data_IF_344166931648
#
_entry.id   IF_344166931648
#
_cell.length_a   1.000
_cell.length_b   1.000
_cell.length_c   1.000
_cell.angle_alpha   90.00
_cell.angle_beta   90.00
_cell.angle_gamma   90.00
#
_symmetry.space_group_name_H-M   'P 1'
#
loop_
_entity.id
_entity.type
_entity.pdbx_description
1 polymer ?
#
# COMPACT_ATOMS: atom_id res chain seq x y z
N UNK A 1 -12.96 6.34 77.12
CA UNK A 1 -11.90 7.33 77.02
C UNK A 1 -11.50 7.95 75.86
N UNK A 2 -11.33 9.15 75.76
CA UNK A 2 -10.53 10.14 74.47
C UNK A 2 -11.61 9.72 72.84
N UNK A 3 -12.37 10.40 72.42
CA UNK A 3 -12.44 11.93 72.31
C UNK A 3 -11.38 12.97 71.40
N UNK A 4 -11.38 13.63 71.16
CA UNK A 4 -10.78 14.78 70.25
C UNK A 4 -10.58 14.62 68.93
N UNK A 5 -11.32 15.29 68.21
CA UNK A 5 -10.97 15.85 66.91
C UNK A 5 -9.16 17.11 66.92
N UNK A 6 -9.09 17.48 66.13
CA UNK A 6 -8.47 18.19 65.32
C UNK A 6 -7.82 18.70 64.16
N UNK A 7 -8.33 19.61 63.33
CA UNK A 7 -7.47 20.23 62.41
C UNK A 7 -6.40 20.81 62.50
N UNK A 8 -5.45 20.54 61.23
CA UNK A 8 -4.00 21.31 61.04
C UNK A 8 -3.95 21.19 59.64
N UNK A 9 -3.31 22.06 59.15
CA UNK A 9 -3.68 23.97 59.43
C UNK A 9 -2.93 24.76 57.87
N UNK A 10 -3.29 25.65 57.13
CA UNK A 10 -3.28 25.71 56.05
C UNK A 10 -1.99 26.56 56.22
N UNK A 11 -0.68 25.88 55.68
CA UNK A 11 0.18 26.82 55.40
C UNK A 11 0.58 27.53 53.86
N UNK A 12 0.26 28.44 54.17
CA UNK A 12 -0.06 29.49 52.83
C UNK A 12 1.82 29.99 52.69
N UNK A 13 2.38 29.58 52.20
CA UNK A 13 3.97 29.87 51.42
C UNK A 13 3.92 30.92 50.25
N UNK A 14 3.99 32.27 50.52
CA UNK A 14 4.34 33.27 49.17
C UNK A 14 5.88 33.01 48.91
N UNK A 15 6.21 32.36 47.60
CA UNK A 15 7.22 31.80 46.96
C UNK A 15 7.46 32.83 45.85
N UNK A 16 7.99 34.18 45.35
CA UNK A 16 8.41 34.81 43.97
C UNK A 16 9.37 34.37 43.39
N UNK A 17 9.33 33.74 42.24
CA UNK A 17 10.52 33.73 41.42
C UNK A 17 10.08 33.14 40.17
N UNK A 18 10.61 33.23 38.61
CA UNK A 18 11.22 32.91 37.99
C UNK A 18 9.80 32.35 36.91
N UNK A 19 9.83 33.47 35.66
CA UNK A 19 9.12 33.39 34.45
C UNK A 19 10.08 32.02 33.61
N UNK A 20 9.93 30.90 33.49
CA UNK A 20 10.38 30.65 31.94
C UNK A 20 10.19 31.24 31.12
N UNK A 21 10.30 31.99 30.03
CA UNK A 21 10.46 31.95 28.75
C UNK A 21 10.60 31.08 27.57
N UNK A 22 9.57 30.04 27.75
CA UNK A 22 9.51 28.90 26.77
C UNK A 22 8.72 28.73 25.62
N UNK A 23 9.74 29.33 24.36
CA UNK A 23 9.42 28.99 22.97
C UNK A 23 7.85 28.98 22.23
N UNK A 24 6.92 30.23 22.06
CA UNK A 24 6.79 30.00 20.32
C UNK A 24 7.08 28.93 19.52
N UNK A 25 7.13 27.98 19.27
CA UNK A 25 7.93 26.65 18.72
C UNK A 25 6.69 25.68 18.33
N UNK A 26 6.02 25.09 18.90
CA UNK A 26 5.31 23.91 18.17
C UNK A 26 4.56 24.68 17.20
N UNK A 27 5.05 24.66 15.95
CA UNK A 27 4.45 24.70 14.86
C UNK A 27 2.91 24.18 14.00
N UNK A 28 2.44 24.37 13.67
CA UNK A 28 1.38 23.36 12.96
C UNK A 28 2.40 22.35 11.95
N UNK A 29 2.33 21.51 12.72
CA UNK A 29 2.77 20.16 12.12
C UNK A 29 1.10 19.87 11.39
N UNK A 30 0.98 20.34 10.26
CA UNK A 30 -0.12 19.75 9.29
C UNK A 30 -0.14 18.31 9.78
N UNK A 31 -0.46 17.12 10.04
CA UNK A 31 0.09 15.87 9.84
C UNK A 31 0.21 15.34 8.52
N UNK A 32 1.33 14.48 8.46
CA UNK A 32 1.36 14.05 6.75
C UNK A 32 0.56 13.77 6.42
N UNK A 33 0.39 13.43 5.11
CA UNK A 33 -1.10 12.29 4.41
C UNK A 33 -0.68 10.79 4.50
N UNK A 34 0.86 10.85 5.25
CA UNK A 34 1.27 9.19 4.85
C UNK A 34 1.56 8.81 6.27
N UNK A 35 1.68 9.93 7.27
CA UNK A 35 2.02 9.52 8.69
C UNK A 35 1.19 8.96 9.69
N UNK A 36 1.02 7.51 9.53
CA UNK A 36 0.48 6.57 10.51
C UNK A 36 -1.04 6.92 11.22
N UNK A 37 -1.87 7.56 9.85
CA UNK A 37 -3.53 8.04 10.27
C UNK A 37 -4.25 6.93 11.19
N UNK A 38 -4.48 7.02 12.51
CA UNK A 38 -5.40 6.20 13.28
C UNK A 38 -6.82 6.50 11.76
N UNK A 39 -7.49 5.78 11.39
CA UNK A 39 -8.26 5.86 10.69
C UNK A 39 -9.26 6.82 11.37
N UNK A 40 -10.08 7.82 11.12
CA UNK A 40 -10.91 8.62 12.04
C UNK A 40 -11.80 7.66 12.34
N UNK A 41 -11.93 7.78 13.57
CA UNK A 41 -13.26 6.99 14.12
C UNK A 41 -14.85 7.16 13.55
N UNK A 42 -14.83 8.55 13.35
CA UNK A 42 -15.92 9.00 12.50
C UNK A 42 -16.16 8.32 11.36
N UNK A 43 -15.14 8.06 10.47
CA UNK A 43 -14.75 7.21 9.26
C UNK A 43 -15.18 6.19 9.20
N UNK A 44 -15.03 5.49 10.17
CA UNK A 44 -15.04 3.76 11.39
C UNK A 44 -16.56 3.69 11.23
N UNK A 45 -17.10 4.46 12.18
CA UNK A 45 -18.47 4.52 12.12
C UNK A 45 -19.37 4.66 11.01
N UNK A 46 -19.25 5.71 9.58
CA UNK A 46 -20.08 6.26 8.80
C UNK A 46 -19.78 4.71 7.89
N UNK A 47 -18.54 4.10 7.52
CA UNK A 47 -18.64 3.52 6.76
C UNK A 47 -19.16 1.49 7.67
N UNK A 48 -19.41 1.59 8.87
CA UNK A 48 -19.81 0.10 9.95
C UNK A 48 -21.43 0.84 9.75
N UNK A 49 -22.00 2.08 9.70
CA UNK A 49 -23.35 2.51 9.38
C UNK A 49 -23.62 2.15 8.10
N UNK A 50 -23.14 2.45 7.29
CA UNK A 50 -23.40 2.25 5.13
C UNK A 50 -23.33 1.04 5.32
N UNK A 51 -22.24 -0.11 5.94
CA UNK A 51 -22.25 -1.27 5.77
C UNK A 51 -23.05 -2.40 6.28
N UNK A 52 -24.60 -1.64 7.11
CA UNK A 52 -25.49 -2.21 7.30
C UNK A 52 -26.53 -2.25 6.58
N UNK A 53 -26.66 -1.17 6.02
CA UNK A 53 -27.47 -1.40 4.70
C UNK A 53 -26.80 -0.96 3.47
N UNK A 54 -25.79 -1.03 2.58
CA UNK A 54 -24.90 -1.15 1.28
C UNK A 54 -25.60 -0.85 0.41
N UNK A 55 -25.05 0.18 -0.44
CA UNK A 55 -26.30 0.88 -1.33
C UNK A 55 -25.29 0.74 -2.79
N UNK A 56 -24.06 0.86 -2.95
CA UNK A 56 -22.90 0.86 -4.07
C UNK A 56 -22.02 -0.60 -3.45
N UNK A 57 -20.86 -0.56 -4.26
CA UNK A 57 -19.95 -1.26 -4.25
C UNK A 57 -18.87 -1.13 -3.51
N UNK A 58 -18.32 0.12 -3.46
CA UNK A 58 -18.05 1.08 -2.09
C UNK A 58 -18.54 0.91 -0.62
N UNK A 59 -19.62 1.14 -0.53
CA UNK A 59 -20.57 0.52 0.81
C UNK A 59 -19.74 -1.24 1.42
N UNK A 60 -20.14 -1.95 0.42
CA UNK A 60 -19.54 -3.36 0.39
C UNK A 60 -17.91 -3.61 0.66
N UNK A 61 -17.84 -2.87 -0.25
CA UNK A 61 -15.79 -3.36 -0.17
C UNK A 61 -15.60 -2.71 1.26
N UNK A 62 -16.09 -1.20 1.54
CA UNK A 62 -15.53 -1.25 3.09
C UNK A 62 -16.46 -1.68 4.43
N UNK A 63 -17.15 -2.49 3.92
CA UNK A 63 -17.79 -3.61 4.87
C UNK A 63 -17.21 -4.54 5.18
N UNK A 64 -16.43 -5.18 4.16
CA UNK A 64 -15.67 -6.23 3.50
C UNK A 64 -14.01 -5.92 4.56
N UNK A 65 -14.09 -4.54 4.34
CA UNK A 65 -12.61 -3.88 5.10
C UNK A 65 -12.81 -4.05 6.85
N UNK A 66 -13.68 -4.26 7.07
CA UNK A 66 -14.34 -3.43 8.25
C UNK A 66 -14.45 -4.74 9.32
N UNK A 67 -14.59 -6.12 8.01
CA UNK A 67 -15.17 -7.32 8.72
C UNK A 67 -13.21 -8.31 9.01
N UNK A 68 -12.92 -7.74 7.53
CA UNK A 68 -11.51 -8.23 8.06
C UNK A 68 -10.42 -7.67 8.68
N UNK A 69 -10.41 -6.35 9.04
CA UNK A 69 -9.57 -5.64 10.27
C UNK A 69 -9.79 -5.72 11.26
N UNK A 70 -11.23 -5.46 11.64
CA UNK A 70 -11.94 -4.94 12.95
C UNK A 70 -12.68 -6.81 13.16
N UNK A 71 -13.18 -7.42 12.83
CA UNK A 71 -13.55 -8.55 13.24
C UNK A 71 -12.30 -10.11 13.05
N UNK A 72 -11.55 -9.82 12.11
CA UNK A 72 -11.01 -10.80 11.51
C UNK A 72 -11.85 -12.22 11.16
N UNK A 73 -12.85 -11.87 10.39
CA UNK A 73 -13.96 -12.68 10.03
C UNK A 73 -13.68 -12.19 8.58
N UNK A 74 -12.40 -13.36 8.12
CA UNK A 74 -11.93 -13.39 6.58
C UNK A 74 -13.25 -13.73 5.63
N UNK A 75 -13.95 -14.71 6.28
CA UNK A 75 -15.00 -15.89 5.25
C UNK A 75 -16.30 -14.10 4.86
N UNK A 76 -16.79 -13.83 6.03
CA UNK A 76 -17.69 -12.47 5.90
C UNK A 76 -17.03 -11.37 4.54
N UNK A 77 -15.72 -11.13 5.11
CA UNK A 77 -14.67 -10.34 4.13
C UNK A 77 -14.70 -10.44 2.53
N UNK A 78 -14.36 -11.91 2.51
CA UNK A 78 -14.59 -12.31 0.92
C UNK A 78 -16.03 -12.35 0.77
N UNK A 79 -16.69 -12.52 1.16
CA UNK A 79 -18.35 -12.43 0.45
C UNK A 79 -18.76 -11.31 0.07
N UNK A 80 -18.13 -10.13 0.79
CA UNK A 80 -18.48 -8.72 0.83
C UNK A 80 -17.96 -7.80 -0.03
N UNK A 81 -16.79 -8.45 -0.56
CA UNK A 81 -15.84 -7.93 -1.58
C UNK A 81 -16.44 -8.43 -2.65
N UNK A 82 -16.72 -9.85 -2.70
CA UNK A 82 -17.16 -10.68 -4.19
C UNK A 82 -18.82 -9.84 -4.29
N UNK A 83 -19.19 -9.47 -3.86
CA UNK A 83 -20.73 -8.83 -3.79
C UNK A 83 -19.96 -7.25 -3.82
N UNK A 84 -19.22 -6.90 -3.79
CA UNK A 84 -18.72 -5.47 -4.08
C UNK A 84 -18.39 -5.25 -6.10
N UNK A 85 -17.77 -6.48 -6.11
CA UNK A 85 -17.47 -6.91 -7.69
C UNK A 85 -18.63 -7.18 -8.36
N UNK A 86 -19.97 -7.81 -7.55
CA UNK A 86 -20.77 -8.36 -8.76
C UNK A 86 -21.59 -6.90 -8.88
N UNK A 87 -21.50 -6.20 -8.38
CA UNK A 87 -22.17 -4.74 -8.45
C UNK A 87 -21.77 -3.15 -9.29
N UNK A 88 -19.89 -3.69 -9.04
CA UNK A 88 -19.57 -2.84 -9.73
C UNK A 88 -18.17 -3.61 -9.95
N UNK A 89 -17.39 -4.49 -11.34
CA UNK A 89 -16.51 -5.29 -11.24
C UNK A 89 -15.34 -4.31 -11.27
N UNK A 90 -15.53 -2.74 -11.28
CA UNK A 90 -14.10 -2.33 -11.29
C UNK A 90 -13.97 -1.16 -9.87
N UNK A 91 -14.62 -2.09 -8.91
CA UNK A 91 -14.05 -1.82 -7.66
C UNK A 91 -12.90 -2.04 -7.02
N UNK A 92 -11.78 -0.97 -6.95
CA UNK A 92 -10.66 -1.18 -6.81
C UNK A 92 -10.55 -1.53 -5.35
N UNK A 93 -10.95 -0.88 -4.18
CA UNK A 93 -11.28 -1.54 -2.91
C UNK A 93 -11.49 -3.35 -2.61
N UNK A 94 -12.10 -3.50 -3.77
CA UNK A 94 -12.79 -5.25 -3.32
C UNK A 94 -11.70 -5.99 -4.12
N UNK A 95 -11.14 -5.74 -5.30
CA UNK A 95 -9.99 -6.15 -5.74
C UNK A 95 -8.77 -6.54 -4.97
N UNK A 96 -8.45 -5.08 -4.42
CA UNK A 96 -7.46 -4.69 -3.41
C UNK A 96 -7.67 -6.36 -2.31
N UNK A 97 -8.55 -6.38 -1.18
CA UNK A 97 -8.91 -6.83 -0.51
C UNK A 97 -8.70 -8.46 -0.88
N UNK A 98 -9.72 -8.95 -1.53
CA UNK A 98 -9.31 -10.55 -2.36
C UNK A 98 -7.91 -10.54 -2.46
N UNK A 99 -7.03 -9.86 -3.15
CA UNK A 99 -5.93 -9.82 -3.27
C UNK A 99 -4.75 -10.22 -2.00
N UNK A 100 -5.41 -9.05 -1.09
CA UNK A 100 -4.36 -9.32 0.58
C UNK A 100 -5.24 -10.16 0.63
N UNK A 101 -6.29 -10.84 1.10
CA UNK A 101 -6.50 -12.19 1.51
C UNK A 101 -5.93 -13.51 0.97
N UNK A 102 -5.76 -13.40 -0.73
CA UNK A 102 -5.57 -14.74 -1.63
C UNK A 102 -3.78 -14.98 -1.04
N UNK A 103 -3.62 -13.38 -0.95
CA UNK A 103 -1.83 -13.60 -0.65
C UNK A 103 -1.66 -14.19 0.98
N UNK A 104 -1.97 -13.80 2.25
CA UNK A 104 -2.32 -14.17 3.11
C UNK A 104 -2.29 -15.88 3.33
N UNK A 105 -3.39 -16.19 2.32
CA UNK A 105 -3.63 -17.53 2.08
C UNK A 105 -2.40 -18.31 0.76
N UNK A 106 -1.35 -17.42 0.69
CA UNK A 106 -0.04 -17.86 -0.13
C UNK A 106 -0.67 -18.22 -1.51
N UNK A 107 -1.81 -17.98 -2.33
CA UNK A 107 -2.53 -18.40 -3.41
C UNK A 107 -2.41 -17.05 -4.29
N UNK A 108 -0.85 -17.14 -4.47
CA UNK A 108 0.18 -15.95 -5.31
C UNK A 108 -0.71 -15.65 -6.43
N UNK A 109 -1.49 -16.83 -7.62
CA UNK A 109 -1.67 -16.55 -8.85
C UNK A 109 -2.96 -15.73 -8.57
N UNK A 110 -3.98 -16.29 -7.84
CA UNK A 110 -5.22 -15.14 -7.13
C UNK A 110 -5.13 -14.34 -7.21
N UNK A 111 -3.49 -14.02 -6.12
CA UNK A 111 -3.87 -13.09 -5.71
C UNK A 111 -3.14 -11.42 -7.06
N UNK A 112 -2.30 -11.99 -7.55
CA UNK A 112 -1.93 -11.56 -8.74
C UNK A 112 -2.74 -10.80 -9.79
N UNK A 113 -3.79 -12.16 -9.69
CA UNK A 113 -5.04 -11.74 -10.38
C UNK A 113 -5.65 -10.42 -10.17
N UNK A 114 -6.21 -10.24 -9.10
CA UNK A 114 -7.00 -9.31 -8.48
C UNK A 114 -6.06 -7.78 -8.49
N UNK A 115 -4.60 -8.66 -8.27
CA UNK A 115 -4.02 -6.85 -8.41
C UNK A 115 -3.92 -6.51 -9.93
N UNK A 116 -4.02 -7.43 -11.02
CA UNK A 116 -3.91 -7.00 -12.43
C UNK A 116 -5.34 -6.24 -12.55
N UNK A 117 -6.29 -7.21 -12.14
CA UNK A 117 -7.76 -6.62 -12.38
C UNK A 117 -7.96 -5.05 -12.03
N UNK A 118 -7.14 -4.80 -11.19
CA UNK A 118 -7.39 -3.05 -10.09
C UNK A 118 -6.80 -2.58 -11.12
N UNK A 119 -5.66 -2.84 -11.23
CA UNK A 119 -4.46 -1.96 -12.43
C UNK A 119 -5.20 -1.60 -14.14
N UNK A 120 -5.95 -2.49 -14.34
CA UNK A 120 -6.75 -3.17 -16.25
C UNK A 120 -8.03 -2.04 -15.76
N UNK A 121 -8.83 -1.86 -14.51
CA UNK A 121 -9.88 -1.63 -14.88
C UNK A 121 -9.91 -0.35 -13.70
N UNK A 122 -9.41 -0.07 -12.75
CA UNK A 122 -9.21 1.37 -12.09
C UNK A 122 -7.92 2.15 -12.18
N UNK A 123 -7.35 2.08 -13.11
CA UNK A 123 -5.91 2.75 -13.31
C UNK A 123 -5.43 3.80 -13.21
N UNK A 124 -6.16 4.84 -13.03
CA UNK A 124 -6.22 6.15 -12.58
C UNK A 124 -6.28 6.30 -10.91
N UNK A 125 -6.76 5.05 -10.24
CA UNK A 125 -7.05 4.75 -8.98
C UNK A 125 -6.06 5.02 -8.15
N UNK A 126 -6.16 5.93 -6.89
CA UNK A 126 -5.28 6.17 -6.08
C UNK A 126 -4.25 4.85 -5.47
N UNK A 127 -5.28 3.97 -5.45
CA UNK A 127 -4.07 2.78 -5.27
C UNK A 127 -3.49 1.64 -6.24
N UNK A 128 -3.04 2.38 -7.28
CA UNK A 128 -2.73 1.96 -8.34
C UNK A 128 -0.91 1.67 -7.93
N UNK A 129 -0.39 2.85 -7.54
CA UNK A 129 0.55 2.82 -7.19
C UNK A 129 1.37 1.60 -6.20
N UNK A 130 0.31 1.39 -4.81
CA UNK A 130 0.11 0.48 -3.97
C UNK A 130 0.21 -0.72 -4.70
N UNK A 131 -0.71 -0.99 -5.37
CA UNK A 131 -0.97 -2.34 -6.04
C UNK A 131 0.14 -2.70 -7.06
N UNK A 132 0.46 -2.04 -7.86
CA UNK A 132 2.02 -2.26 -8.61
C UNK A 132 3.00 -2.53 -7.81
N UNK A 133 3.30 -1.97 -6.61
CA UNK A 133 3.94 -2.54 -5.33
C UNK A 133 4.30 -3.56 -4.64
N UNK A 134 3.25 -4.28 -4.54
CA UNK A 134 1.96 -5.46 -3.96
C UNK A 134 2.74 -6.38 -5.19
N UNK A 135 1.71 -6.28 -6.29
CA UNK A 135 2.47 -7.41 -7.36
C UNK A 135 3.55 -7.38 -7.76
N UNK A 136 4.39 -6.17 -8.03
CA UNK A 136 5.90 -6.76 -8.11
C UNK A 136 6.52 -7.40 -7.05
N UNK A 137 5.95 -7.07 -5.33
CA UNK A 137 6.52 -7.81 -4.42
C UNK A 137 6.15 -9.16 -4.25
N UNK A 138 4.69 -10.09 -4.88
CA UNK A 138 4.73 -11.48 -5.08
C UNK A 138 5.16 -12.08 -5.88
N UNK A 139 5.32 -11.06 -7.25
CA UNK A 139 5.81 -12.44 -8.06
C UNK A 139 7.16 -12.99 -8.42
N UNK A 140 7.85 -13.91 -8.63
CA UNK A 140 8.59 -14.31 -8.90
C UNK A 140 8.99 -15.08 -10.33
N UNK A 141 9.66 -16.15 -10.04
CA UNK A 141 10.37 -16.59 -11.39
C UNK A 141 8.97 -17.54 -11.90
N UNK A 142 8.09 -18.18 -11.03
CA UNK A 142 6.75 -18.35 -11.24
C UNK A 142 5.62 -18.11 -11.97
N UNK A 143 6.30 -17.00 -12.11
CA UNK A 143 5.16 -15.81 -13.10
C UNK A 143 4.61 -16.61 -14.33
N UNK A 144 3.46 -16.42 -15.01
CA UNK A 144 2.79 -16.58 -16.39
C UNK A 144 3.43 -15.74 -17.47
N UNK A 145 3.39 -16.38 -19.13
CA UNK A 145 3.87 -15.34 -19.73
C UNK A 145 2.32 -14.09 -20.10
N UNK A 146 1.34 -14.83 -19.31
CA UNK A 146 -0.19 -14.04 -19.69
C UNK A 146 0.29 -12.92 -18.34
N UNK A 147 1.03 -13.21 -17.47
CA UNK A 147 1.41 -12.18 -16.25
C UNK A 147 2.19 -10.94 -16.92
N UNK A 148 3.05 -11.50 -17.89
CA UNK A 148 4.11 -10.52 -17.83
C UNK A 148 3.21 -9.64 -18.83
N UNK A 149 2.41 -9.93 -20.05
CA UNK A 149 1.64 -9.58 -21.19
C UNK A 149 0.85 -8.34 -20.58
N UNK A 150 -0.22 -8.94 -19.39
CA UNK A 150 -1.11 -8.13 -18.64
C UNK A 150 -0.02 -6.89 -17.87
N UNK A 151 0.70 -7.28 -17.04
CA UNK A 151 1.86 -6.08 -16.83
C UNK A 151 2.11 -5.26 -17.91
N UNK A 152 2.74 -5.75 -18.93
CA UNK A 152 3.08 -4.86 -20.07
C UNK A 152 1.63 -3.71 -20.77
N UNK A 153 0.89 -4.46 -20.94
CA UNK A 153 -0.45 -3.84 -21.27
C UNK A 153 -1.23 -2.72 -20.12
N UNK A 154 -1.03 -2.89 -19.08
CA UNK A 154 -1.44 -1.75 -17.70
C UNK A 154 -0.46 -0.90 -18.22
N UNK A 155 1.38 -1.15 -18.14
CA UNK A 155 2.20 0.07 -17.95
C UNK A 155 1.76 0.81 -19.16
N UNK A 156 1.64 0.53 -20.26
CA UNK A 156 1.39 1.59 -21.46
C UNK A 156 -0.29 2.15 -21.47
N UNK A 157 -0.70 1.83 -20.71
CA UNK A 157 -2.79 2.16 -21.04
C UNK A 157 -2.17 3.62 -20.66
N UNK A 158 -3.49 4.37 -21.44
CA UNK A 158 -4.11 5.83 -21.01
C UNK A 158 -4.04 5.75 -19.40
N UNK A 159 -4.03 6.94 -19.08
CA UNK A 159 -4.82 7.22 -17.45
C UNK A 159 -3.96 6.54 -16.21
N UNK A 160 -3.35 5.20 -16.87
CA UNK A 160 -2.32 4.28 -15.28
C UNK A 160 -1.69 5.57 -14.48
N UNK A 161 -2.15 5.67 -13.36
CA UNK A 161 -1.56 6.59 -12.45
C UNK A 161 -0.02 7.09 -12.59
N UNK A 162 1.04 7.64 -12.51
CA UNK A 162 2.30 8.03 -13.14
C UNK A 162 3.15 7.27 -11.97
N UNK A 163 2.81 7.52 -10.82
CA UNK A 163 3.74 6.29 -9.93
C UNK A 163 3.71 5.11 -10.23
N UNK A 164 2.80 4.48 -10.72
CA UNK A 164 2.70 3.37 -10.83
C UNK A 164 3.35 2.67 -11.93
N UNK A 165 3.53 3.45 -13.41
CA UNK A 165 4.50 3.06 -14.61
C UNK A 165 5.41 2.86 -14.07
N UNK A 166 6.38 3.31 -13.52
CA UNK A 166 8.15 2.93 -13.17
C UNK A 166 8.27 1.90 -12.41
N UNK A 167 7.26 1.41 -10.90
CA UNK A 167 6.91 0.48 -10.68
C UNK A 167 6.87 -0.49 -11.64
N UNK A 168 5.47 -0.69 -12.57
CA UNK A 168 5.25 -1.78 -13.50
C UNK A 168 6.93 -1.73 -14.49
N UNK A 169 7.29 -0.90 -14.65
CA UNK A 169 8.53 -1.06 -15.79
C UNK A 169 9.24 -2.14 -14.83
N UNK A 170 9.50 -1.92 -13.70
CA UNK A 170 10.75 -2.47 -12.92
C UNK A 170 10.63 -4.13 -12.57
N UNK A 171 9.16 -4.32 -12.12
CA UNK A 171 8.54 -5.66 -12.04
C UNK A 171 8.87 -5.95 -13.56
N UNK A 172 8.19 -6.16 -14.17
CA UNK A 172 8.01 -6.38 -15.66
C UNK A 172 9.51 -7.05 -16.38
N UNK A 173 10.61 -5.61 -16.25
CA UNK A 173 12.23 -6.30 -15.68
C UNK A 173 12.56 -7.13 -14.93
N UNK A 174 12.85 -7.09 -13.97
CA UNK A 174 12.86 -8.19 -13.15
C UNK A 174 12.12 -9.33 -13.41
N UNK A 175 11.01 -9.91 -13.84
CA UNK A 175 10.64 -10.74 -14.20
C UNK A 175 11.40 -11.27 -15.70
N UNK A 176 11.24 -10.67 -16.89
CA UNK A 176 12.55 -11.09 -17.61
C UNK A 176 13.58 -11.23 -17.44
N UNK A 177 14.24 -10.61 -16.71
CA UNK A 177 15.37 -11.41 -16.32
C UNK A 177 15.32 -13.15 -15.36
N UNK A 178 14.56 -12.81 -14.48
CA UNK A 178 14.33 -14.30 -13.77
C UNK A 178 13.74 -15.56 -15.22
N UNK A 179 13.49 -14.81 -16.44
CA UNK A 179 13.05 -15.51 -17.25
C UNK A 179 14.39 -15.92 -18.42
N UNK A 180 15.50 -15.45 -18.32
CA UNK A 180 16.79 -14.79 -18.98
C UNK A 180 16.16 -14.19 -20.16
N UNK A 181 15.38 -13.34 -20.01
CA UNK A 181 15.40 -12.40 -21.50
C UNK A 181 16.06 -11.06 -21.39
N UNK A 182 16.96 -11.22 -21.34
CA UNK A 182 18.17 -9.99 -20.43
C UNK A 182 17.66 -8.66 -21.33
N UNK A 183 18.07 -9.00 -22.93
CA UNK A 183 17.77 -7.96 -23.71
C UNK A 183 16.61 -7.20 -23.60
N UNK A 184 15.57 -7.55 -23.46
CA UNK A 184 13.91 -7.37 -23.00
C UNK A 184 14.16 -6.09 -22.02
N UNK A 185 14.72 -7.02 -21.13
CA UNK A 185 14.88 -6.42 -19.92
C UNK A 185 15.81 -5.12 -19.29
N UNK A 186 16.45 -5.21 -20.69
CA UNK A 186 17.74 -3.83 -20.72
C UNK A 186 16.84 -2.74 -21.40
N UNK A 187 16.47 -2.95 -22.48
CA UNK A 187 15.25 -2.50 -22.98
C UNK A 187 14.17 -1.67 -22.55
N UNK A 188 13.63 -2.40 -22.04
CA UNK A 188 12.29 -1.60 -20.89
C UNK A 188 13.17 -0.44 -20.06
N UNK A 189 14.18 -1.26 -19.22
CA UNK A 189 14.77 -0.09 -18.07
C UNK A 189 15.44 1.60 -19.11
N UNK A 190 16.26 1.21 -19.92
CA UNK A 190 16.54 2.25 -20.65
C UNK A 190 15.50 3.13 -21.54
N UNK A 191 13.95 2.54 -21.61
CA UNK A 191 12.92 3.13 -21.87
C UNK A 191 12.00 3.70 -20.97
N UNK A 192 12.04 3.18 -19.88
CA UNK A 192 11.95 3.99 -18.69
C UNK A 192 12.32 4.43 -17.60
N UNK A 193 13.30 4.95 -17.89
CA UNK A 193 14.24 6.26 -17.08
C UNK A 193 15.26 5.68 -16.17
N UNK A 194 15.34 4.03 -16.43
CA UNK A 194 15.97 3.08 -15.20
C UNK A 194 17.44 3.39 -15.62
N UNK A 195 18.28 3.20 -14.63
CA UNK A 195 19.35 3.21 -15.31
C UNK A 195 19.93 2.34 -16.58
N UNK A 196 20.52 2.41 -17.38
CA UNK A 196 20.42 1.64 -18.55
C UNK A 196 21.54 0.29 -18.60
N UNK A 197 22.18 0.34 -17.75
CA UNK A 197 23.60 -0.74 -17.07
C UNK A 197 23.25 -1.12 -15.75
N UNK A 198 23.09 -2.05 -14.81
CA UNK A 198 22.98 -2.57 -14.11
C UNK A 198 24.64 -2.81 -13.40
N UNK A 199 24.91 -1.70 -12.86
CA UNK A 199 26.57 -1.43 -12.39
C UNK A 199 26.70 -2.87 -11.16
N UNK A 200 27.07 -3.81 -11.55
CA UNK A 200 27.96 -4.73 -10.08
C UNK A 200 28.26 -4.11 -9.83
N UNK A 201 28.33 -3.92 -8.50
CA UNK A 201 29.31 -3.01 -6.98
C UNK A 201 29.89 -4.05 -6.76
N UNK A 202 31.65 -4.01 -7.11
CA UNK A 202 32.73 -5.19 -7.14
C UNK A 202 33.88 -4.17 -7.17
N UNK A 203 35.33 -5.38 -6.82
CA UNK A 203 36.93 -5.09 -6.52
C UNK A 203 37.12 -4.55 -8.69
N UNK A 204 36.38 -5.05 -9.54
CA UNK A 204 36.47 -5.11 -11.07
C UNK A 204 35.14 -4.05 -11.73
N UNK A 205 34.50 -3.44 -11.03
CA UNK A 205 33.22 -3.03 -11.69
C UNK A 205 33.54 -1.52 -11.43
N UNK A 206 32.45 -0.67 -11.89
CA UNK A 206 32.33 0.51 -13.43
C UNK A 206 33.38 1.62 -13.04
N UNK A 207 33.87 2.06 -11.62
CA UNK A 207 35.29 2.31 -11.14
C UNK A 207 36.12 1.48 -11.27
N UNK A 208 37.02 0.22 -11.73
CA UNK A 208 36.57 0.63 -13.55
C UNK A 208 36.13 -0.96 -14.29
N UNK A 209 35.05 -1.51 -15.03
CA UNK A 209 33.97 -2.02 -15.67
C UNK A 209 34.46 -3.19 -15.63
N UNK A 210 33.99 -4.43 -15.33
CA UNK A 210 33.26 -5.70 -15.93
C UNK A 210 32.25 -5.66 -16.70
N UNK A 211 31.80 -5.69 -17.82
CA UNK A 211 30.95 -6.03 -18.27
C UNK A 211 31.18 -7.62 -18.97
N UNK A 212 29.62 -8.09 -18.98
CA UNK A 212 29.11 -9.14 -18.91
C UNK A 212 29.36 -9.84 -20.26
N UNK A 213 29.07 -8.82 -21.34
CA UNK A 213 29.49 -8.95 -22.44
C UNK A 213 30.96 -9.13 -23.35
N UNK A 214 31.78 -9.03 -22.18
CA UNK A 214 33.19 -9.45 -22.46
C UNK A 214 33.87 -10.56 -21.58
N UNK A 215 32.90 -11.76 -21.29
CA UNK A 215 33.69 -13.30 -20.80
C UNK A 215 32.23 -14.14 -21.68
#
# INVERSE_FOLDING_TARGET
MRNTTRRLRRFVLTGLGLLPLLGSGCATLRPSPFGAGAVPEAALRAAAQSAQHPKSASDLAQAGWLALYHASDVATAEGRFERALALDPSEAWAHFGLAEIARSRVRIRVAAAHYLDLLERAPAHPLAELTARRLASLLGSEASPETLERIAAVRQAPGVAAPARPVLAAALARLLELKGRFQEARALRESSGGPPRMVVAGPFSRYRALDAERL
#
